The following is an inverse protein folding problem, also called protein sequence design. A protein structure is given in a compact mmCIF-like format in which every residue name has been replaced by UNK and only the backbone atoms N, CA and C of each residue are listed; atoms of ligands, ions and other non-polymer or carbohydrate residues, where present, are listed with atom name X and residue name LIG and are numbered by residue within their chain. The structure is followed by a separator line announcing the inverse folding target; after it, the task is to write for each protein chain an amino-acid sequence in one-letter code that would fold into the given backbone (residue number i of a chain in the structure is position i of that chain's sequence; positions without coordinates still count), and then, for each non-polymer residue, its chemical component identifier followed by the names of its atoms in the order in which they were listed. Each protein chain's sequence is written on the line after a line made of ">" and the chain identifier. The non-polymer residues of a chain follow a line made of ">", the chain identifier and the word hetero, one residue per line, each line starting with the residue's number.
data_IF_245565322462
#
_entry.id   IF_245565322462
#
_cell.length_a   1.000
_cell.length_b   1.000
_cell.length_c   1.000
_cell.angle_alpha   90.00
_cell.angle_beta   90.00
_cell.angle_gamma   90.00
#
_symmetry.space_group_name_H-M   'P 1'
#
loop_
_entity.id
_entity.type
_entity.pdbx_description
1 polymer ?
#
# COMPACT_ATOMS: atom_id res chain seq x y z
N UNK A 1 17.59 4.90 9.49
CA UNK A 1 17.37 5.97 10.85
C UNK A 1 18.18 7.03 10.84
N UNK A 2 19.32 6.91 10.87
CA UNK A 2 20.18 8.51 11.02
C UNK A 2 19.90 9.46 9.80
N UNK A 3 19.56 9.27 8.65
CA UNK A 3 18.87 10.67 7.20
C UNK A 3 17.86 11.06 7.94
N UNK A 4 16.86 9.99 8.59
CA UNK A 4 15.62 10.89 9.14
C UNK A 4 15.85 11.03 10.26
N UNK A 5 16.67 10.86 11.52
CA UNK A 5 17.18 12.26 12.60
C UNK A 5 17.47 13.11 11.52
N UNK A 6 18.55 13.58 10.99
CA UNK A 6 19.17 14.24 10.16
C UNK A 6 18.34 14.99 9.55
N UNK A 7 17.15 14.63 8.66
CA UNK A 7 16.35 15.50 8.37
C UNK A 7 15.18 15.89 9.07
N UNK A 8 15.36 15.89 10.31
CA UNK A 8 13.99 15.90 11.22
C UNK A 8 14.78 17.41 11.79
N UNK A 9 15.92 17.00 12.50
CA UNK A 9 16.67 18.11 13.04
C UNK A 9 17.25 19.12 12.03
N UNK A 10 17.39 19.42 10.69
CA UNK A 10 16.88 20.30 9.27
C UNK A 10 15.39 20.68 9.44
N UNK A 11 14.52 20.32 10.22
CA UNK A 11 13.28 21.05 9.85
C UNK A 11 12.19 20.58 8.92
N UNK A 12 12.96 19.24 8.22
CA UNK A 12 12.03 18.75 7.08
C UNK A 12 11.22 17.84 7.53
N UNK A 13 10.26 18.25 6.30
CA UNK A 13 8.67 16.74 6.96
C UNK A 13 9.55 15.53 6.32
N UNK A 14 9.08 14.34 7.26
CA UNK A 14 9.63 13.31 6.76
C UNK A 14 8.78 12.49 6.19
N UNK A 15 8.64 11.69 5.16
CA UNK A 15 7.67 10.92 4.41
C UNK A 15 7.95 9.61 4.40
N UNK A 16 7.74 8.44 4.64
CA UNK A 16 8.11 7.04 4.41
C UNK A 16 7.16 6.19 3.28
N UNK A 17 7.65 6.14 2.36
CA UNK A 17 6.91 4.88 1.73
C UNK A 17 7.53 3.92 1.65
N UNK A 18 6.27 2.78 2.20
CA UNK A 18 6.90 0.90 2.65
C UNK A 18 5.48 0.07 1.68
N UNK A 19 6.58 -0.97 1.65
CA UNK A 19 5.49 -2.27 1.83
C UNK A 19 5.38 -2.71 2.95
N UNK A 20 6.10 -2.54 4.21
CA UNK A 20 5.52 -2.82 5.49
C UNK A 20 6.31 -3.99 5.67
N UNK A 21 7.54 -3.99 5.28
CA UNK A 21 8.88 -5.18 5.48
C UNK A 21 9.39 -4.74 6.25
N UNK A 22 9.44 -4.47 7.84
CA UNK A 22 11.00 -3.53 7.94
C UNK A 22 10.75 -4.33 9.44
N UNK A 23 11.75 -3.86 10.54
CA UNK A 23 11.60 -4.32 11.73
C UNK A 23 10.76 -3.32 12.45
N UNK A 24 9.95 -3.95 13.82
CA UNK A 24 9.48 -3.02 14.90
C UNK A 24 10.04 -1.60 14.95
N UNK A 25 11.44 -2.09 15.65
CA UNK A 25 12.45 -0.96 15.87
C UNK A 25 12.48 0.13 15.04
N UNK A 26 12.58 -0.32 13.72
CA UNK A 26 12.11 0.87 12.51
C UNK A 26 11.06 1.89 12.63
N UNK A 27 9.88 1.12 12.65
CA UNK A 27 8.58 2.01 12.89
C UNK A 27 8.65 2.83 14.22
N UNK A 28 9.10 2.10 15.28
CA UNK A 28 8.71 2.84 16.33
C UNK A 28 9.63 3.63 16.57
N UNK A 29 11.08 4.26 15.98
CA UNK A 29 11.79 5.24 15.73
C UNK A 29 11.51 6.40 14.46
N UNK A 30 10.63 5.68 13.84
CA UNK A 30 9.81 6.32 12.03
C UNK A 30 8.53 7.39 13.05
N UNK A 31 7.97 6.82 13.61
CA UNK A 31 6.84 7.25 14.89
C UNK A 31 7.52 8.56 15.66
N UNK A 32 8.60 8.13 16.49
CA UNK A 32 8.90 9.29 17.56
C UNK A 32 9.41 10.43 16.53
N UNK A 33 9.54 10.17 15.43
CA UNK A 33 10.26 11.36 14.48
C UNK A 33 8.70 11.99 14.00
N UNK A 34 8.14 11.29 14.15
CA UNK A 34 6.71 12.32 13.14
C UNK A 34 6.62 12.03 12.08
N UNK A 35 6.72 10.70 11.34
CA UNK A 35 7.36 10.61 10.02
C UNK A 35 5.74 10.33 9.49
N UNK A 36 5.05 10.91 8.05
CA UNK A 36 4.24 10.02 7.34
C UNK A 36 4.34 9.35 6.82
N UNK A 37 3.53 8.30 6.43
CA UNK A 37 3.78 7.46 6.26
C UNK A 37 2.66 6.47 5.12
N UNK A 38 3.37 6.20 3.51
CA UNK A 38 2.71 5.44 2.79
C UNK A 38 2.69 4.11 2.82
N UNK A 39 1.74 3.53 3.14
CA UNK A 39 1.75 2.05 3.41
C UNK A 39 0.97 1.04 2.13
N UNK A 40 1.49 0.33 1.70
CA UNK A 40 1.45 -0.16 0.14
C UNK A 40 0.78 -1.25 0.73
N UNK A 41 -0.40 -1.83 0.79
CA UNK A 41 -1.25 -2.99 1.31
C UNK A 41 -1.52 -3.55 -0.25
N UNK A 42 -0.69 -4.46 -0.74
CA UNK A 42 -1.10 -5.29 -1.99
C UNK A 42 -2.58 -6.69 -2.19
N UNK A 43 -3.03 -7.20 -1.11
CA UNK A 43 -3.29 -7.74 -0.79
C UNK A 43 -3.57 -8.48 0.68
N UNK A 44 -4.87 -8.35 1.28
CA UNK A 44 -5.15 -9.20 2.89
C UNK A 44 -4.87 -10.73 3.10
N UNK A 45 -5.45 -11.42 1.79
CA UNK A 45 -5.10 -12.39 2.07
C UNK A 45 -3.87 -13.13 1.86
N UNK A 46 -3.13 -13.80 3.00
CA UNK A 46 -2.14 -13.96 3.13
C UNK A 46 -1.43 -15.22 2.42
N UNK A 47 -2.27 -16.30 1.84
CA UNK A 47 -2.11 -17.27 0.60
C UNK A 47 -1.61 -16.77 -0.66
N UNK A 48 -2.76 -15.92 -0.83
CA UNK A 48 -2.53 -15.17 -2.21
C UNK A 48 -2.20 -14.21 -1.99
N UNK A 49 -1.55 -13.19 -1.03
CA UNK A 49 -0.21 -12.50 -0.85
C UNK A 49 1.40 -12.99 -0.67
N UNK A 50 1.02 -14.43 -0.36
CA UNK A 50 1.82 -15.66 -1.19
C UNK A 50 2.94 -15.93 -2.62
N UNK A 51 1.41 -16.25 -2.86
CA UNK A 51 1.25 -16.31 -4.37
C UNK A 51 1.89 -14.93 -5.51
N UNK A 52 1.36 -14.08 -4.51
CA UNK A 52 1.40 -12.70 -5.50
C UNK A 52 3.05 -11.92 -5.97
N UNK A 53 3.40 -12.47 -4.05
CA UNK A 53 5.08 -11.65 -3.56
C UNK A 53 5.90 -12.05 -3.58
N UNK A 54 5.87 -13.67 -3.24
CA UNK A 54 6.80 -15.09 -2.73
C UNK A 54 6.74 -15.23 -1.47
N UNK A 55 6.14 -14.14 -0.29
CA UNK A 55 5.86 -13.93 0.66
C UNK A 55 4.48 -13.81 1.50
N UNK A 56 4.09 -14.17 2.35
CA UNK A 56 3.05 -14.02 3.31
C UNK A 56 3.02 -12.69 3.56
N UNK A 57 1.96 -11.96 4.35
CA UNK A 57 1.71 -10.93 4.39
C UNK A 57 1.50 -10.21 6.62
N UNK A 58 1.72 -11.45 6.75
CA UNK A 58 2.08 -10.95 8.42
C UNK A 58 2.52 -10.52 8.90
N UNK A 59 3.89 -10.37 8.74
CA UNK A 59 4.91 -8.80 9.58
C UNK A 59 4.11 -7.39 8.72
N UNK A 60 3.81 -7.39 7.81
CA UNK A 60 3.21 -6.27 6.92
C UNK A 60 2.16 -5.76 7.94
N UNK A 61 1.20 -6.61 7.64
CA UNK A 61 -0.29 -6.11 8.68
C UNK A 61 0.09 -5.56 10.42
N UNK A 62 0.90 -6.98 10.98
CA UNK A 62 1.08 -6.31 11.85
C UNK A 62 1.89 -5.15 11.87
N UNK A 63 3.19 -4.69 11.38
CA UNK A 63 3.72 -3.05 11.49
C UNK A 63 2.20 -2.54 10.96
N UNK A 64 1.25 -2.54 10.42
CA UNK A 64 0.50 -1.66 9.61
C UNK A 64 -0.37 -1.52 10.75
N UNK A 65 -0.57 -2.42 11.63
CA UNK A 65 -1.40 -2.04 12.69
C UNK A 65 -1.07 -1.39 13.85
N UNK A 66 0.12 -1.78 14.39
CA UNK A 66 0.97 -1.49 15.15
C UNK A 66 1.26 0.76 15.01
N UNK A 67 1.46 0.65 13.74
CA UNK A 67 1.64 2.27 13.31
C UNK A 67 -0.10 2.69 13.34
N UNK A 68 -1.24 2.17 13.36
CA UNK A 68 -2.27 2.50 13.77
C UNK A 68 -2.61 2.90 15.18
N UNK A 69 -2.09 1.47 15.92
CA UNK A 69 -2.37 1.70 17.20
C UNK A 69 -1.11 2.80 18.10
N UNK A 70 -0.52 3.24 17.32
CA UNK A 70 0.19 4.40 17.61
C UNK A 70 0.17 5.51 17.26
N UNK A 71 -0.92 5.82 16.61
CA UNK A 71 -2.18 7.20 15.74
C UNK A 71 -0.84 8.16 15.12
N UNK A 72 0.17 6.84 14.60
CA UNK A 72 0.75 7.47 12.93
C UNK A 72 0.40 8.18 12.04
N UNK A 73 0.48 9.27 11.46
CA UNK A 73 -0.33 9.35 10.16
C UNK A 73 0.43 8.62 8.97
N UNK A 74 -0.99 7.89 8.35
CA UNK A 74 -0.64 7.25 7.59
C UNK A 74 -1.57 7.45 6.49
N UNK A 75 -1.31 6.57 5.21
CA UNK A 75 -1.99 6.93 3.99
C UNK A 75 -2.00 5.33 3.39
N UNK A 76 -2.82 4.82 3.39
CA UNK A 76 -2.91 3.34 3.05
C UNK A 76 -2.94 3.90 1.11
N UNK A 77 -2.21 2.67 0.51
CA UNK A 77 -2.22 2.90 -0.70
C UNK A 77 -2.14 1.19 -1.10
N UNK A 78 -3.32 1.22 -2.34
CA UNK A 78 -3.15 -0.08 -2.56
C UNK A 78 -3.03 -0.08 -4.48
N UNK A 79 -2.00 -1.02 -4.89
CA UNK A 79 -1.17 -1.09 -6.34
C UNK A 79 -2.85 -2.20 -6.64
N UNK A 80 -3.70 -1.69 -7.53
CA UNK A 80 -4.72 -2.56 -8.58
C UNK A 80 -3.87 -2.85 -9.37
N UNK A 81 -4.10 -4.00 -9.69
CA UNK A 81 -3.33 -4.60 -11.01
C UNK A 81 -4.19 -5.63 -11.79
N UNK A 82 -4.94 -5.22 -12.87
CA UNK A 82 -5.80 -6.00 -13.64
C UNK A 82 -5.87 -7.79 -13.58
N UNK A 83 -6.62 -8.35 -13.51
CA UNK A 83 -6.41 -9.89 -13.52
C UNK A 83 -5.31 -10.54 -12.44
N UNK A 84 -5.03 -9.94 -11.48
CA UNK A 84 -4.01 -10.20 -10.52
C UNK A 84 -4.11 -9.84 -9.04
N UNK A 85 -4.40 -8.69 -8.87
CA UNK A 85 -5.13 -8.25 -7.25
C UNK A 85 -6.13 -7.51 -7.33
N UNK A 86 -7.12 -7.56 -7.99
CA UNK A 86 -8.40 -6.68 -8.37
C UNK A 86 -9.56 -8.07 -8.20
N UNK A 87 -9.32 -9.00 -7.97
CA UNK A 87 -10.93 -9.69 -7.77
C UNK A 87 -12.15 -8.86 -6.46
N UNK A 88 -13.22 -9.05 -6.98
CA UNK A 88 -14.17 -8.71 -6.20
C UNK A 88 -14.49 -9.16 -4.63
N UNK A 89 -13.93 -10.63 -4.35
CA UNK A 89 -13.25 -10.75 -3.44
C UNK A 89 -11.88 -10.67 -2.49
N UNK A 90 -11.09 -10.08 -3.52
CA UNK A 90 -9.91 -9.24 -3.08
C UNK A 90 -10.02 -7.67 -3.02
N UNK A 91 -11.18 -7.12 -3.21
CA UNK A 91 -11.45 -6.06 -3.09
C UNK A 91 -12.28 -6.39 -1.64
N UNK A 92 -13.52 -7.10 -1.76
CA UNK A 92 -14.28 -6.72 -0.39
C UNK A 92 -13.48 -7.36 0.67
N UNK A 93 -12.06 -7.88 1.17
CA UNK A 93 -11.29 -7.92 2.20
C UNK A 93 -10.89 -6.77 2.32
N UNK A 94 -10.03 -6.02 1.40
CA UNK A 94 -9.56 -4.50 1.59
C UNK A 94 -10.71 -3.78 1.91
N UNK A 95 -11.84 -3.17 1.78
CA UNK A 95 -12.77 -2.66 2.23
C UNK A 95 -13.24 -2.89 3.71
N UNK A 96 -13.05 -4.29 3.58
CA UNK A 96 -13.42 -4.87 5.14
C UNK A 96 -12.57 -4.28 6.37
N UNK A 97 -11.25 -4.56 5.95
CA UNK A 97 -10.18 -4.23 6.67
C UNK A 97 -9.87 -2.84 6.69
N UNK A 98 -10.57 -1.76 5.70
CA UNK A 98 -10.05 -0.87 5.96
C UNK A 98 -11.58 -0.11 6.74
N UNK A 99 -12.86 -0.14 6.77
CA UNK A 99 -14.11 0.21 7.65
C UNK A 99 -13.22 -0.19 8.84
N UNK A 100 -13.23 -1.58 8.88
CA UNK A 100 -12.31 -2.17 10.48
C UNK A 100 -11.46 -1.13 11.13
N UNK A 101 -10.86 -0.50 10.41
CA UNK A 101 -9.62 0.63 10.48
C UNK A 101 -9.77 2.14 10.56
N UNK A 102 -11.07 2.44 10.17
CA UNK A 102 -11.58 3.98 9.32
C UNK A 102 -10.64 5.00 10.23
N UNK A 103 -10.92 5.01 11.30
CA UNK A 103 -10.65 5.91 12.56
C UNK A 103 -8.86 5.88 12.85
N UNK A 104 -7.87 5.27 12.02
CA UNK A 104 -6.51 5.01 12.43
C UNK A 104 -5.94 5.17 11.00
N UNK A 105 -6.13 5.54 10.06
CA UNK A 105 -5.36 6.31 8.80
C UNK A 105 -6.16 7.72 8.25
N UNK A 106 -5.01 8.20 7.59
CA UNK A 106 -5.98 9.60 7.00
C UNK A 106 -6.85 9.32 5.72
N UNK A 107 -6.64 8.59 4.45
CA UNK A 107 -7.23 8.07 3.44
C UNK A 107 -6.80 6.74 3.17
N UNK A 108 -7.37 6.38 2.11
CA UNK A 108 -7.19 5.02 1.30
C UNK A 108 -6.97 5.42 -0.29
N UNK A 109 -6.17 5.32 -0.97
CA UNK A 109 -6.11 5.54 -2.29
C UNK A 109 -5.82 4.33 -2.98
N UNK A 110 -6.25 4.22 -4.19
CA UNK A 110 -6.42 3.36 -5.21
C UNK A 110 -4.87 3.39 -6.07
N UNK A 111 -4.10 2.95 -6.67
CA UNK A 111 -2.77 3.05 -7.27
C UNK A 111 -3.05 1.85 -8.49
N UNK A 112 -3.72 2.64 -9.45
CA UNK A 112 -3.74 1.46 -10.81
C UNK A 112 -2.53 1.65 -11.33
N UNK A 113 -2.86 0.35 -11.64
CA UNK A 113 -1.02 -0.29 -12.49
C UNK A 113 -1.19 0.30 -14.12
N UNK A 114 0.14 0.80 -14.37
CA UNK A 114 0.58 1.44 -15.38
C UNK A 114 2.00 0.57 -16.11
N UNK A 115 2.16 0.12 -16.70
CA UNK A 115 3.33 -0.24 -17.59
C UNK A 115 4.83 0.89 -17.78
N UNK A 116 4.68 1.76 -17.40
CA UNK A 116 6.01 2.82 -17.33
C UNK A 116 7.19 2.48 -17.16
N UNK A 117 6.57 1.67 -15.63
CA UNK A 117 7.70 0.20 -14.92
C UNK A 117 8.69 -0.49 -15.66
N UNK A 118 8.07 -0.91 -17.01
CA UNK A 118 8.57 -2.29 -17.77
C UNK A 118 9.72 -1.58 -18.30
N UNK A 119 9.88 -0.55 -18.76
CA UNK A 119 11.46 -0.15 -19.42
C UNK A 119 12.06 0.56 -18.77
N UNK A 120 11.76 0.45 -17.00
CA UNK A 120 13.32 0.42 -16.28
C UNK A 120 13.68 -1.05 -16.24
N UNK A 121 12.38 -2.15 -15.54
CA UNK A 121 13.10 -2.98 -15.68
C UNK A 121 13.79 -3.55 -16.69
N UNK A 122 13.84 -4.05 -18.18
CA UNK A 122 14.60 -3.89 -19.12
C UNK A 122 15.75 -3.21 -19.12
N UNK A 123 16.19 -1.94 -18.79
CA UNK A 123 17.41 -1.70 -18.54
C UNK A 123 18.00 -1.92 -17.94
N UNK A 124 17.49 -2.27 -16.41
CA UNK A 124 18.59 -3.20 -15.80
C UNK A 124 18.80 -5.02 -15.88
N UNK A 125 18.35 -5.06 -17.07
CA UNK A 125 18.76 -6.25 -17.33
C UNK A 125 17.30 -7.70 -16.75
N UNK A 126 16.60 -6.96 -16.10
CA UNK A 126 15.31 -8.23 -15.41
C UNK A 126 14.08 -8.02 -16.52
N UNK A 127 14.11 -9.08 -17.29
CA UNK A 127 13.32 -9.61 -17.74
C UNK A 127 11.98 -9.98 -16.95
N UNK A 128 11.19 -9.19 -16.76
CA UNK A 128 9.91 -9.91 -15.69
C UNK A 128 8.92 -10.58 -16.43
N UNK A 129 8.95 -11.57 -16.85
CA UNK A 129 8.11 -12.59 -16.78
C UNK A 129 6.56 -12.43 -17.03
N UNK A 130 6.31 -11.11 -16.02
CA UNK A 130 4.98 -11.26 -15.79
C UNK A 130 4.32 -9.31 -16.80
N UNK A 131 3.42 -9.63 -17.61
CA UNK A 131 3.23 -8.36 -18.43
C UNK A 131 1.87 -8.25 -18.26
N UNK A 132 1.55 -7.29 -17.12
CA UNK A 132 -0.01 -6.89 -17.50
C UNK A 132 -0.16 -5.60 -17.73
N UNK A 133 -1.52 -5.86 -18.23
CA UNK A 133 -2.13 -4.27 -19.09
C UNK A 133 -2.05 -3.27 -18.45
N UNK A 134 -1.99 -2.31 -18.55
CA UNK A 134 -2.36 -0.97 -17.43
C UNK A 134 -3.43 -0.64 -17.50
N UNK A 135 -4.27 -0.48 -16.47
CA UNK A 135 -5.75 -0.30 -15.80
C UNK A 135 -6.36 0.34 -16.52
N UNK A 136 -7.79 0.25 -17.05
CA UNK A 136 -8.19 1.07 -18.10
C UNK A 136 -9.36 1.75 -17.04
N UNK A 137 -9.92 2.91 -17.31
CA UNK A 137 -11.51 3.62 -17.06
C UNK A 137 -12.08 2.76 -16.77
N UNK A 138 -12.62 1.83 -17.08
CA UNK A 138 -13.49 0.53 -17.16
C UNK A 138 -12.79 -0.18 -15.77
N UNK A 139 -12.00 -0.74 -15.51
CA UNK A 139 -11.20 -0.82 -14.22
C UNK A 139 -11.46 -0.40 -12.97
N UNK A 140 -11.10 1.07 -13.21
CA UNK A 140 -10.74 1.96 -12.07
C UNK A 140 -12.08 2.17 -11.32
N UNK A 141 -13.49 2.52 -12.48
CA UNK A 141 -14.08 2.57 -12.44
C UNK A 141 -15.21 1.40 -11.31
N UNK A 142 -15.07 0.21 -12.42
CA UNK A 142 -15.61 -1.43 -11.32
C UNK A 142 -14.85 -0.96 -9.58
N UNK A 143 -13.27 -0.91 -9.97
CA UNK A 143 -12.80 -1.13 -8.49
C UNK A 143 -13.52 0.24 -7.35
N UNK A 144 -13.70 1.48 -7.72
CA UNK A 144 -14.16 2.63 -7.20
C UNK A 144 -15.86 1.95 -6.60
N UNK A 145 -16.57 1.64 -7.65
CA UNK A 145 -17.71 1.14 -7.10
C UNK A 145 -17.71 -0.06 -6.41
N UNK A 146 -17.49 -0.82 -6.75
CA UNK A 146 -17.03 -2.34 -4.93
C UNK A 146 -16.44 -1.22 -3.86
N UNK A 147 -15.55 -0.40 -3.70
CA UNK A 147 -15.35 -0.24 -2.46
C UNK A 147 -16.44 0.52 -1.98
N UNK A 148 -17.30 1.39 -2.87
CA UNK A 148 -18.19 2.17 -2.16
C UNK A 148 -19.70 0.85 -2.01
N UNK A 149 -19.49 0.19 -2.52
CA UNK A 149 -20.81 -0.82 -2.30
C UNK A 149 -20.33 -1.56 -0.74
N UNK A 150 -19.35 -1.33 -0.46
CA UNK A 150 -18.84 -1.78 0.59
C UNK A 150 -19.06 -0.82 1.83
N UNK A 151 -19.29 0.34 1.43
CA UNK A 151 -19.43 1.51 2.32
C UNK A 151 -17.71 2.62 2.25
N UNK A 152 -16.72 1.77 2.19
CA UNK A 152 -15.33 2.34 1.96
C UNK A 152 -15.65 3.34 0.81
N UNK A 153 -15.27 4.65 1.10
CA UNK A 153 -14.21 5.94 0.67
C UNK A 153 -13.13 5.82 0.36
N UNK A 154 -12.52 5.60 -1.05
CA UNK A 154 -10.94 5.64 -1.79
C UNK A 154 -10.81 6.75 -2.64
N UNK A 155 -9.70 7.08 -2.84
CA UNK A 155 -9.28 8.39 -3.99
C UNK A 155 -8.40 7.34 -4.72
N UNK A 156 -8.22 7.62 -5.73
CA UNK A 156 -7.44 7.13 -7.18
C UNK A 156 -6.22 8.08 -7.15
N UNK A 157 -5.24 7.74 -7.26
CA UNK A 157 -4.14 8.40 -7.60
C UNK A 157 -3.57 8.60 -8.96
N UNK A 158 -3.30 9.71 -8.90
CA UNK A 158 -2.82 10.82 -10.39
C UNK A 158 -1.64 10.37 -10.67
#
# INVERSE_FOLDING_TARGET
>A
MKLLTFAKDAGVSLVVETCGIGSREFYEKAVALGTTFLYDIKCIDPERHRKLTGSDNAHIISNLLYLMDEGADIIIRMPLIPDCNDSDEDIALLAYFLNKNKAQYRYAEIMPYHTLGIGKSEKIGINSPYVHESASDADISRWCSLFASHGTEVRVST
#
